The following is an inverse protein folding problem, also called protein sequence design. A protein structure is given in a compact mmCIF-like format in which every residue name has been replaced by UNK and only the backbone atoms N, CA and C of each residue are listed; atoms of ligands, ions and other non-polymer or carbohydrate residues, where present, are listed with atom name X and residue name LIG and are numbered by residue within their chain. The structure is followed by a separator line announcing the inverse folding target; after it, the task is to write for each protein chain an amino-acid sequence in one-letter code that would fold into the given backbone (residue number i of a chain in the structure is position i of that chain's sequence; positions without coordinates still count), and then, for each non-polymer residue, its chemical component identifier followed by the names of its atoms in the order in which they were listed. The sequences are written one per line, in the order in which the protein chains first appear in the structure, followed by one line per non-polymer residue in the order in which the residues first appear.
data_IF_880934431040
#
_entry.id   IF_880934431040
#
_cell.length_a   1.000
_cell.length_b   1.000
_cell.length_c   1.000
_cell.angle_alpha   90.00
_cell.angle_beta   90.00
_cell.angle_gamma   90.00
#
_symmetry.space_group_name_H-M   'P 1'
#
loop_
_entity.id
_entity.type
_entity.pdbx_description
1 polymer ?
#
# COMPACT_ATOMS: atom_id res chain seq x y z
N UNK A 1 17.29 -2.46 -29.55
CA UNK A 1 17.51 -1.43 -28.05
C UNK A 1 17.22 -2.46 -27.09
N UNK A 2 17.92 -3.91 -26.48
CA UNK A 2 17.74 -4.28 -25.54
C UNK A 2 17.68 -3.29 -23.88
N UNK A 3 16.31 -3.48 -23.65
CA UNK A 3 16.24 -2.53 -22.22
C UNK A 3 16.75 -3.38 -21.29
N UNK A 4 17.87 -2.80 -21.05
CA UNK A 4 18.27 -3.50 -19.78
C UNK A 4 17.63 -3.44 -18.79
N UNK A 5 16.72 -4.52 -18.04
CA UNK A 5 16.15 -4.16 -16.88
C UNK A 5 16.90 -4.38 -15.63
N UNK A 6 17.79 -3.79 -15.69
CA UNK A 6 18.50 -3.42 -14.26
C UNK A 6 17.82 -3.55 -12.72
N UNK A 7 17.61 -4.91 -12.47
CA UNK A 7 17.23 -5.42 -11.13
C UNK A 7 17.18 -4.42 -9.87
N UNK A 8 16.15 -4.06 -9.58
CA UNK A 8 15.80 -2.68 -8.29
C UNK A 8 16.56 -4.04 -6.93
N UNK A 9 17.63 -3.82 -6.61
CA UNK A 9 17.94 -4.40 -5.37
C UNK A 9 17.72 -2.70 -4.22
N UNK A 10 17.61 -3.80 -3.08
CA UNK A 10 17.22 -2.73 -1.89
C UNK A 10 19.46 -1.81 -1.54
N UNK A 11 20.23 -1.80 -2.19
CA UNK A 11 21.59 -1.62 -2.27
C UNK A 11 21.04 -0.24 -3.16
N UNK A 12 20.55 -0.58 -4.30
CA UNK A 12 20.69 0.70 -5.55
C UNK A 12 19.58 1.58 -5.37
N UNK A 13 18.26 1.08 -4.45
CA UNK A 13 17.70 1.82 -3.84
C UNK A 13 17.59 2.99 -2.73
N UNK A 14 18.57 2.46 -1.54
CA UNK A 14 19.12 2.87 -0.70
C UNK A 14 20.48 4.18 -1.23
N UNK A 15 21.15 3.62 -2.09
CA UNK A 15 21.98 4.65 -2.16
C UNK A 15 21.16 5.97 -3.41
N UNK A 16 20.48 5.59 -3.97
CA UNK A 16 19.44 6.39 -4.97
C UNK A 16 19.08 7.49 -4.32
N UNK A 17 18.36 7.29 -3.12
CA UNK A 17 17.80 8.11 -2.22
C UNK A 17 18.32 8.29 -1.14
N UNK A 18 20.22 8.34 -1.33
CA UNK A 18 20.87 8.90 -0.18
C UNK A 18 20.68 8.51 1.37
N UNK A 19 20.04 7.30 1.51
CA UNK A 19 20.17 6.46 2.76
C UNK A 19 21.36 6.30 3.47
N UNK A 20 21.69 6.31 4.73
CA UNK A 20 22.63 5.96 5.37
C UNK A 20 22.51 4.91 6.32
N UNK A 21 23.02 3.59 5.62
CA UNK A 21 23.39 2.10 6.25
C UNK A 21 24.46 2.78 7.70
N UNK A 22 23.77 3.20 8.84
CA UNK A 22 24.66 3.03 9.83
C UNK A 22 25.60 1.10 10.28
N UNK A 23 24.72 0.23 9.90
CA UNK A 23 25.20 -1.42 9.89
C UNK A 23 25.35 -1.92 8.31
N UNK A 24 26.13 -2.16 8.01
CA UNK A 24 25.95 -3.17 6.87
C UNK A 24 27.00 -4.33 6.60
N UNK A 25 26.69 -5.17 7.26
CA UNK A 25 27.42 -6.70 7.04
C UNK A 25 27.25 -7.83 5.57
N UNK A 26 26.05 -6.56 4.59
CA UNK A 26 25.93 -7.25 3.23
C UNK A 26 24.90 -8.17 3.43
N UNK A 27 24.29 -8.85 4.21
CA UNK A 27 22.55 -9.14 3.91
C UNK A 27 21.82 -8.63 5.40
N UNK A 28 22.64 -8.20 6.11
CA UNK A 28 22.26 -7.41 7.43
C UNK A 28 22.22 -6.22 7.01
N UNK A 29 21.40 -4.84 7.32
CA UNK A 29 21.40 -3.39 7.18
C UNK A 29 20.67 -3.11 8.58
N UNK A 30 21.00 -2.20 9.17
CA UNK A 30 20.71 -1.29 9.84
C UNK A 30 20.93 0.18 9.14
N UNK A 31 19.34 0.59 8.57
CA UNK A 31 19.21 2.42 8.11
C UNK A 31 18.57 3.28 8.94
N UNK A 32 19.27 4.54 8.79
CA UNK A 32 18.61 5.37 9.42
C UNK A 32 17.24 6.02 8.27
N UNK A 33 16.38 6.01 8.56
CA UNK A 33 15.31 7.09 7.82
C UNK A 33 15.60 8.38 7.67
N UNK A 34 15.34 8.84 7.46
CA UNK A 34 14.61 10.64 7.11
C UNK A 34 13.78 11.23 8.17
N UNK A 35 13.14 10.26 9.11
CA UNK A 35 12.72 10.73 9.81
C UNK A 35 13.24 10.27 11.05
N UNK A 36 14.13 9.78 11.03
CA UNK A 36 15.46 9.25 12.61
C UNK A 36 14.70 7.87 12.79
N UNK A 37 13.89 7.13 11.91
CA UNK A 37 13.54 6.03 12.80
C UNK A 37 14.68 4.85 12.15
N UNK A 38 14.65 4.00 13.00
CA UNK A 38 15.55 2.68 12.59
C UNK A 38 15.32 1.93 11.97
N UNK A 39 15.43 1.25 10.61
CA UNK A 39 15.20 0.15 9.96
C UNK A 39 16.09 -0.92 9.87
N UNK A 40 16.02 -2.04 10.82
CA UNK A 40 16.65 -3.28 9.86
C UNK A 40 16.22 -4.00 8.90
N UNK A 41 17.03 -3.85 7.66
CA UNK A 41 16.29 -4.92 6.72
C UNK A 41 17.58 -5.84 6.59
N UNK A 42 16.70 -6.63 5.96
CA UNK A 42 17.77 -8.18 6.13
C UNK A 42 17.44 -8.84 4.92
N UNK A 43 18.45 -9.31 3.98
CA UNK A 43 18.06 -9.77 2.37
C UNK A 43 18.57 -11.37 2.76
N UNK A 44 17.44 -12.05 1.88
CA UNK A 44 17.70 -13.74 2.24
C UNK A 44 18.07 -14.02 1.00
N UNK A 45 18.65 -15.61 0.38
CA UNK A 45 19.43 -15.92 -0.67
C UNK A 45 18.13 -16.43 -1.98
N UNK A 46 17.01 -16.71 -1.59
CA UNK A 46 16.02 -16.26 -2.38
C UNK A 46 15.22 -15.08 -2.90
N UNK A 47 16.25 -13.77 -2.49
CA UNK A 47 15.65 -13.00 -2.82
C UNK A 47 14.28 -12.21 -2.42
N UNK A 48 14.07 -12.86 -1.12
CA UNK A 48 13.25 -12.33 0.06
C UNK A 48 13.64 -11.22 1.15
N UNK A 49 12.95 -10.51 1.65
CA UNK A 49 13.42 -10.24 2.60
C UNK A 49 12.97 -10.18 3.99
N UNK A 50 13.21 -9.48 4.93
CA UNK A 50 13.06 -9.31 6.26
C UNK A 50 13.06 -7.65 6.53
N UNK A 51 12.03 -7.28 6.87
CA UNK A 51 11.96 -5.39 7.40
C UNK A 51 11.84 -5.28 8.82
N UNK A 52 12.48 -4.72 9.62
CA UNK A 52 11.79 -4.28 11.30
C UNK A 52 12.06 -2.98 11.89
N UNK A 53 11.10 -2.38 12.00
CA UNK A 53 11.37 -0.79 12.64
C UNK A 53 12.39 -0.93 13.99
N UNK A 54 13.42 -0.51 14.62
CA UNK A 54 13.74 -0.41 16.08
C UNK A 54 13.93 0.72 16.44
N UNK A 55 12.78 1.67 15.84
CA UNK A 55 12.86 3.04 16.71
C UNK A 55 13.25 2.82 17.93
N UNK A 56 14.21 3.76 18.47
CA UNK A 56 14.36 3.74 20.12
C UNK A 56 15.01 2.51 20.81
N UNK A 57 15.42 2.03 20.03
CA UNK A 57 15.92 0.44 20.20
C UNK A 57 14.68 -0.49 20.94
N UNK A 58 12.99 -0.57 20.57
CA UNK A 58 12.29 -1.43 20.52
C UNK A 58 11.89 -1.65 19.36
N UNK A 59 11.97 -3.45 19.11
CA UNK A 59 11.22 -3.74 18.38
C UNK A 59 9.52 -3.05 18.02
N UNK A 60 9.38 -2.46 16.75
CA UNK A 60 8.17 -2.05 16.23
C UNK A 60 7.82 -3.36 15.29
N UNK A 61 7.05 -3.04 13.92
CA UNK A 61 6.67 -3.32 13.02
C UNK A 61 7.36 -4.39 12.32
N UNK A 62 7.42 -5.47 12.28
CA UNK A 62 7.78 -6.65 11.50
C UNK A 62 7.41 -7.03 10.24
N UNK A 63 7.90 -7.34 9.05
CA UNK A 63 7.41 -8.11 8.03
C UNK A 63 8.51 -9.02 7.76
N UNK A 64 8.18 -9.95 6.79
CA UNK A 64 9.02 -11.22 6.58
C UNK A 64 8.47 -11.75 5.26
N UNK A 65 9.69 -12.21 4.33
CA UNK A 65 9.03 -13.15 3.12
C UNK A 65 8.92 -12.34 2.61
N UNK A 66 8.89 -10.81 2.24
CA UNK A 66 8.48 -10.15 1.12
C UNK A 66 9.80 -9.87 0.38
N UNK A 67 8.87 -9.06 -0.83
CA UNK A 67 9.84 -8.86 -2.20
C UNK A 67 10.59 -7.35 -2.01
N UNK A 68 11.23 -6.84 -2.91
CA UNK A 68 12.14 -6.07 -2.97
C UNK A 68 11.42 -4.64 -2.92
N UNK A 69 10.08 -4.76 -4.09
CA UNK A 69 9.24 -3.61 -3.93
C UNK A 69 7.79 -3.71 -2.64
N UNK A 70 8.06 -4.36 -2.09
CA UNK A 70 7.02 -4.37 -0.60
C UNK A 70 8.36 -3.93 0.38
N UNK A 71 9.52 -4.29 0.43
CA UNK A 71 10.09 -3.22 1.37
C UNK A 71 10.68 -1.96 1.34
N UNK A 72 10.39 -1.46 0.03
CA UNK A 72 10.37 0.20 -0.81
C UNK A 72 9.15 0.91 0.11
N UNK A 73 8.24 0.31 -0.13
CA UNK A 73 6.75 0.71 0.20
C UNK A 73 7.01 0.61 1.98
N UNK A 74 7.33 -0.16 2.23
CA UNK A 74 7.58 -0.09 4.09
C UNK A 74 8.58 1.06 4.40
N UNK A 75 9.89 0.66 3.50
CA UNK A 75 10.52 1.89 4.51
C UNK A 75 9.42 3.25 3.93
N UNK A 76 9.03 3.63 3.00
CA UNK A 76 8.11 5.14 2.53
C UNK A 76 6.69 4.70 3.44
N UNK A 77 6.39 3.96 4.11
CA UNK A 77 5.33 4.19 5.19
C UNK A 77 5.93 4.50 7.03
N UNK A 78 6.93 3.29 6.35
CA UNK A 78 7.65 4.11 8.00
C UNK A 78 8.62 5.71 7.95
N UNK A 79 8.87 5.72 7.28
CA UNK A 79 9.40 7.16 6.87
C UNK A 79 7.79 8.14 7.08
N UNK A 80 6.92 7.37 6.45
CA UNK A 80 5.21 8.59 6.61
C UNK A 80 5.16 8.97 5.09
N UNK A 81 5.43 7.71 4.42
CA UNK A 81 5.84 7.61 2.53
C UNK A 81 4.62 8.02 1.97
N UNK A 82 4.78 9.23 1.32
CA UNK A 82 4.17 10.16 0.10
C UNK A 82 3.10 11.06 1.22
N UNK A 83 2.66 12.49 0.83
CA UNK A 83 1.83 13.32 1.17
C UNK A 83 0.49 12.04 0.50
N UNK A 84 0.31 10.81 0.16
CA UNK A 84 -0.66 10.05 -0.40
C UNK A 84 -0.87 9.01 0.31
N UNK A 85 -1.09 8.30 0.86
CA UNK A 85 -1.84 7.03 0.58
C UNK A 85 -2.95 6.47 0.04
N UNK A 86 -2.34 5.01 -0.17
CA UNK A 86 -3.90 4.55 -1.35
C UNK A 86 -4.20 3.21 -0.23
N UNK A 87 -5.42 3.71 -0.51
CA UNK A 87 -6.44 2.29 -0.46
C UNK A 87 -7.09 1.49 -1.95
N UNK A 88 -6.96 0.43 -1.77
CA UNK A 88 -7.45 -0.40 -2.68
C UNK A 88 -8.97 -1.02 -2.23
N UNK A 89 -10.01 -0.67 -2.81
CA UNK A 89 -11.72 -1.35 -2.84
C UNK A 89 -11.87 -2.19 -4.00
N UNK A 90 -12.46 -3.57 -3.62
CA UNK A 90 -12.53 -4.41 -4.52
C UNK A 90 -14.00 -4.55 -4.53
N UNK A 91 -14.75 -5.28 -5.79
CA UNK A 91 -15.83 -5.45 -6.07
C UNK A 91 -16.90 -6.32 -4.81
N UNK A 92 -16.42 -7.10 -4.32
CA UNK A 92 -16.49 -7.89 -3.25
C UNK A 92 -16.87 -7.24 -2.30
N UNK A 93 -16.15 -6.27 -1.77
CA UNK A 93 -16.36 -5.55 -0.82
C UNK A 93 -17.61 -4.43 -0.99
N UNK A 94 -18.05 -4.04 -2.03
CA UNK A 94 -19.22 -3.60 -2.18
C UNK A 94 -20.59 -4.43 -2.44
N UNK A 95 -20.19 -5.61 -2.40
CA UNK A 95 -21.19 -7.32 -1.98
C UNK A 95 -20.78 -7.92 -0.99
N UNK A 96 -20.67 -7.55 -0.12
CA UNK A 96 -20.08 -8.13 1.13
C UNK A 96 -21.54 -6.74 2.30
N UNK A 97 -21.66 -5.81 1.72
CA UNK A 97 -22.86 -4.70 2.20
C UNK A 97 -23.84 -5.41 1.37
N UNK A 98 -24.13 -5.52 -0.26
CA UNK A 98 -25.34 -6.23 -0.70
C UNK A 98 -24.70 -7.31 -1.45
N UNK A 99 -25.16 -8.54 -0.94
CA UNK A 99 -24.91 -9.34 -2.12
C UNK A 99 -26.13 -9.98 -3.13
N UNK A 100 -26.77 -8.95 -3.10
CA UNK A 100 -28.18 -9.23 -4.29
C UNK A 100 -27.55 -8.41 -5.43
N UNK A 101 -26.48 -7.80 -5.40
CA UNK A 101 -25.77 -6.97 -6.76
C UNK A 101 -25.29 -7.56 -7.31
N UNK A 102 -24.93 -7.41 -8.59
CA UNK A 102 -24.67 -7.99 -9.80
C UNK A 102 -23.23 -7.02 -9.51
N UNK A 103 -21.94 -8.11 -10.35
CA UNK A 103 -20.86 -7.37 -10.15
C UNK A 103 -19.80 -6.44 -11.25
N UNK A 104 -21.50 -5.81 -12.18
CA UNK A 104 -21.45 -4.82 -12.95
C UNK A 104 -21.98 -3.97 -12.27
N UNK A 105 -22.98 -3.83 -11.02
CA UNK A 105 -23.61 -2.50 -10.17
C UNK A 105 -22.58 -2.74 -9.44
N UNK A 106 -21.98 -3.42 -8.24
CA UNK A 106 -20.90 -3.72 -7.67
C UNK A 106 -19.59 -2.59 -8.44
N UNK A 107 -19.45 -2.29 -9.39
CA UNK A 107 -18.35 -2.20 -10.36
C UNK A 107 -18.67 -0.54 -10.33
N UNK A 108 -20.32 -0.32 -10.49
CA UNK A 108 -20.44 1.15 -10.85
C UNK A 108 -21.06 1.92 -9.04
N UNK A 109 -20.72 1.19 -8.33
CA UNK A 109 -20.82 1.89 -7.38
C UNK A 109 -19.32 2.07 -6.38
N UNK A 110 -18.48 0.93 -7.10
CA UNK A 110 -17.05 2.00 -6.71
C UNK A 110 -16.40 2.94 -8.02
N UNK A 111 -17.21 2.74 -8.79
CA UNK A 111 -16.80 4.13 -9.94
C UNK A 111 -17.92 5.36 -9.42
N UNK A 112 -18.92 5.51 -8.95
CA UNK A 112 -19.32 6.45 -8.21
C UNK A 112 -18.75 6.88 -7.13
N UNK A 113 -18.50 5.72 -6.31
CA UNK A 113 -17.44 6.87 -5.07
C UNK A 113 -16.32 7.23 -5.23
N UNK A 114 -15.31 6.57 -6.20
CA UNK A 114 -13.94 7.36 -7.00
C UNK A 114 -14.55 8.30 -7.26
N UNK A 115 -14.98 8.77 -8.31
CA UNK A 115 -15.55 9.96 -9.10
C UNK A 115 -16.16 11.13 -7.92
N UNK A 116 -16.98 10.84 -7.05
CA UNK A 116 -17.45 11.73 -6.65
C UNK A 116 -17.34 11.89 -4.55
N UNK A 117 -15.97 11.39 -3.95
CA UNK A 117 -15.93 10.98 -2.93
C UNK A 117 -15.68 12.42 -2.13
N UNK A 118 -15.77 12.72 -1.09
CA UNK A 118 -15.76 13.85 0.05
C UNK A 118 -14.02 13.23 0.04
N UNK A 119 -12.86 14.32 -0.25
CA UNK A 119 -11.46 13.64 -0.07
C UNK A 119 -11.18 14.21 1.31
N UNK A 120 -12.10 14.86 2.26
CA UNK A 120 -11.38 14.88 3.57
C UNK A 120 -12.22 13.98 4.47
N UNK A 121 -12.58 13.00 3.77
CA UNK A 121 -13.29 11.53 4.67
C UNK A 121 -12.76 10.57 3.91
N UNK A 122 -12.96 10.59 2.26
CA UNK A 122 -12.21 8.88 1.52
C UNK A 122 -13.25 8.62 1.55
N UNK A 123 -13.20 7.28 1.17
CA UNK A 123 -13.86 6.10 0.73
C UNK A 123 -13.88 5.15 1.38
N UNK A 124 -15.06 4.83 2.21
CA UNK A 124 -15.13 4.04 3.95
C UNK A 124 -16.61 3.27 3.71
N UNK A 125 -16.24 2.41 4.55
CA UNK A 125 -18.05 1.12 4.39
C UNK A 125 -19.29 2.12 4.37
N UNK A 126 -19.50 2.96 5.31
CA UNK A 126 -20.46 4.30 5.32
C UNK A 126 -20.71 4.75 3.66
N UNK A 127 -19.73 5.66 3.18
CA UNK A 127 -19.65 5.91 1.38
C UNK A 127 -20.23 4.84 1.07
N UNK A 128 -19.45 3.47 0.82
CA UNK A 128 -19.96 2.33 -0.10
C UNK A 128 -21.28 2.28 0.01
N UNK A 129 -21.87 1.93 1.23
CA UNK A 129 -23.35 2.01 1.60
C UNK A 129 -23.91 2.93 0.77
N UNK A 130 -24.02 3.93 1.66
CA UNK A 130 -24.42 5.72 0.31
C UNK A 130 -24.83 4.93 -0.97
N UNK A 131 -23.45 4.73 -1.52
CA UNK A 131 -23.65 4.73 -2.85
C UNK A 131 -23.97 3.16 -3.96
N UNK A 132 -24.41 2.28 -2.66
CA UNK A 132 -25.01 0.98 -2.90
C UNK A 132 -26.48 1.50 -2.61
N UNK A 133 -27.15 2.48 -2.02
CA UNK A 133 -28.48 3.00 -1.64
C UNK A 133 -28.74 3.82 -3.15
N UNK A 134 -27.77 4.57 -3.53
CA UNK A 134 -28.30 5.17 -4.64
C UNK A 134 -28.50 4.20 -6.10
N UNK A 135 -27.67 3.51 -6.06
CA UNK A 135 -27.73 2.48 -7.50
C UNK A 135 -28.92 1.75 -7.36
N UNK A 136 -29.50 1.33 -6.08
CA UNK A 136 -30.74 0.61 -6.00
C UNK A 136 -31.65 2.31 -6.49
N UNK A 137 -31.77 2.87 -6.03
CA UNK A 137 -32.59 3.79 -6.23
C UNK A 137 -32.91 4.36 -7.96
N UNK A 138 -31.93 3.98 -8.51
CA UNK A 138 -31.20 4.70 -10.16
C UNK A 138 -31.93 3.46 -10.48
N UNK A 139 -31.71 2.18 -10.17
CA UNK A 139 -32.45 1.07 -10.96
C UNK A 139 -33.97 1.02 -10.88
N UNK A 140 -34.10 0.89 -9.64
CA UNK A 140 -35.83 1.41 -9.68
C UNK A 140 -36.58 2.39 -10.23
N UNK A 141 -36.14 3.20 -10.00
CA UNK A 141 -36.92 4.32 -11.23
C UNK A 141 -36.37 4.27 -12.88
N UNK A 142 -35.76 3.00 -13.37
CA UNK A 142 -35.22 2.79 -14.67
C UNK A 142 -34.44 3.68 -14.85
N UNK A 143 -33.01 4.25 -14.63
CA UNK A 143 -32.28 5.15 -15.29
C UNK A 143 -31.28 4.21 -15.55
N UNK A 144 -30.85 2.76 -15.19
CA UNK A 144 -29.62 2.21 -15.21
C UNK A 144 -30.22 0.73 -15.34
#
# INVERSE_FOLDING_TARGET
MQLQSNPMTIDTYLEHYGYAAIRDDGQNKLVQLKNLKLVQIESSVDNSYIIQELTQGKAGERWEDISIETVIEHIQMLEGGNDTFAKIWHVDDVLSINSTLSRERARLVLTMAMDNHDANIGINWEVLTEYVSQVLEMEAAGII
#
